data_IF_884511001981
#
_entry.id   IF_884511001981
#
_cell.length_a   1.000
_cell.length_b   1.000
_cell.length_c   1.000
_cell.angle_alpha   90.00
_cell.angle_beta   90.00
_cell.angle_gamma   90.00
#
_symmetry.space_group_name_H-M   'P 1'
#
loop_
_entity.id
_entity.type
_entity.pdbx_description
1 polymer ?
#
# COMPACT_ATOMS: atom_id res chain seq x y z
N UNK A 1 6.48 -0.93 -28.88
CA UNK A 1 6.71 0.74 -28.42
C UNK A 1 4.80 1.34 -28.38
N UNK A 2 3.51 0.58 -29.04
CA UNK A 2 2.35 1.25 -29.12
C UNK A 2 1.76 0.28 -27.78
N UNK A 3 2.08 -0.98 -27.53
CA UNK A 3 1.18 -1.20 -26.71
C UNK A 3 1.16 -1.31 -25.18
N UNK A 4 2.67 -0.34 -24.74
CA UNK A 4 2.97 0.00 -23.36
C UNK A 4 2.26 1.12 -23.29
N UNK A 5 1.74 2.31 -24.50
CA UNK A 5 0.76 3.62 -23.96
C UNK A 5 -0.76 3.25 -23.84
N UNK A 6 -1.04 2.33 -24.76
CA UNK A 6 -2.54 1.72 -23.93
C UNK A 6 -2.39 1.13 -22.86
N UNK A 7 -1.81 0.26 -22.42
CA UNK A 7 -1.52 -0.30 -21.21
C UNK A 7 -1.71 0.67 -20.32
N UNK A 8 -0.53 2.11 -20.35
CA UNK A 8 -1.13 2.87 -19.39
C UNK A 8 -1.89 3.72 -19.41
N UNK A 9 -2.33 3.91 -20.24
CA UNK A 9 -4.23 4.67 -20.48
C UNK A 9 -5.20 3.95 -19.96
N UNK A 10 -4.82 2.56 -20.21
CA UNK A 10 -6.01 1.68 -19.32
C UNK A 10 -5.89 1.95 -17.71
N UNK A 11 -4.42 1.68 -17.16
CA UNK A 11 -4.04 1.57 -15.27
C UNK A 11 -4.43 3.21 -15.17
N UNK A 12 -4.82 4.42 -16.14
CA UNK A 12 -5.18 5.51 -15.31
C UNK A 12 -5.78 5.63 -14.41
N UNK A 13 -7.30 4.68 -15.10
CA UNK A 13 -8.43 4.72 -14.09
C UNK A 13 -7.98 4.37 -12.66
N UNK A 14 -7.86 2.99 -12.81
CA UNK A 14 -7.11 2.33 -11.80
C UNK A 14 -6.65 3.08 -10.66
N UNK A 15 -5.23 3.87 -11.28
CA UNK A 15 -4.54 4.84 -10.66
C UNK A 15 -5.95 6.36 -10.24
N UNK A 16 -6.41 6.63 -10.37
CA UNK A 16 -7.32 7.75 -10.04
C UNK A 16 -8.10 7.18 -9.21
N UNK A 17 -8.55 6.08 -9.51
CA UNK A 17 -9.77 5.05 -8.26
C UNK A 17 -8.45 4.88 -6.82
N UNK A 18 -7.54 4.47 -7.33
CA UNK A 18 -6.65 4.01 -6.21
C UNK A 18 -6.58 5.31 -5.00
N UNK A 19 -5.62 6.72 -6.25
CA UNK A 19 -5.70 7.64 -5.41
C UNK A 19 -6.96 8.53 -4.69
N UNK A 20 -8.16 8.22 -5.34
CA UNK A 20 -9.30 9.13 -4.52
C UNK A 20 -9.88 8.02 -3.23
N UNK A 21 -9.53 6.72 -3.46
CA UNK A 21 -10.11 5.90 -2.00
C UNK A 21 -8.74 5.85 -1.15
N UNK A 22 -7.77 6.27 -1.05
CA UNK A 22 -6.82 6.73 -0.58
C UNK A 22 -7.32 8.17 0.61
N UNK A 23 -7.38 9.37 -0.62
CA UNK A 23 -7.65 10.29 -0.35
C UNK A 23 -8.61 10.36 0.74
N UNK A 24 -9.65 9.70 0.28
CA UNK A 24 -11.14 9.72 0.85
C UNK A 24 -10.58 9.33 2.50
N UNK A 25 -10.37 7.45 2.55
CA UNK A 25 -9.34 7.14 3.79
C UNK A 25 -8.91 8.47 4.86
N UNK A 26 -7.98 9.05 4.05
CA UNK A 26 -7.50 9.90 4.85
C UNK A 26 -8.48 11.16 5.43
N UNK A 27 -9.33 11.82 4.98
CA UNK A 27 -10.33 13.06 5.07
C UNK A 27 -10.90 12.40 6.26
N UNK A 28 -11.65 10.74 5.89
CA UNK A 28 -12.59 10.19 6.96
C UNK A 28 -11.65 10.15 8.46
N UNK A 29 -10.75 9.28 7.88
CA UNK A 29 -9.57 9.41 9.51
C UNK A 29 -9.37 10.41 9.84
N UNK A 30 -9.20 11.66 9.29
CA UNK A 30 -8.83 12.53 10.14
C UNK A 30 -9.84 13.70 10.82
N UNK A 31 -11.13 13.51 9.69
CA UNK A 31 -12.44 13.96 9.97
C UNK A 31 -13.13 13.50 11.42
N UNK A 32 -12.95 11.85 11.19
CA UNK A 32 -13.78 10.97 12.05
C UNK A 32 -12.97 10.27 13.44
N UNK A 33 -12.19 10.52 13.30
CA UNK A 33 -11.10 10.04 14.22
C UNK A 33 -11.47 9.34 15.33
N UNK A 34 -12.70 10.13 16.12
CA UNK A 34 -13.26 9.52 17.55
C UNK A 34 -14.29 8.34 16.99
N UNK A 35 -14.47 8.20 15.94
CA UNK A 35 -15.42 6.68 15.46
C UNK A 35 -14.68 5.50 15.13
N UNK A 36 -13.38 5.86 14.79
CA UNK A 36 -12.23 4.76 14.17
C UNK A 36 -11.26 4.94 15.43
N UNK A 37 -11.02 5.28 16.77
CA UNK A 37 -9.83 5.03 17.14
C UNK A 37 -9.80 3.84 17.82
N UNK A 38 -10.74 3.50 18.34
CA UNK A 38 -10.16 1.90 18.53
C UNK A 38 -9.67 1.31 17.65
N UNK A 39 -10.10 1.46 16.41
CA UNK A 39 -9.37 0.36 15.42
C UNK A 39 -8.15 1.21 15.13
N UNK A 40 -7.82 2.10 14.92
CA UNK A 40 -6.44 2.98 14.57
C UNK A 40 -5.25 2.65 15.98
N UNK A 41 -6.03 2.65 17.18
CA UNK A 41 -5.32 2.84 18.23
C UNK A 41 -4.63 0.97 18.24
N UNK A 42 -5.70 0.14 17.79
CA UNK A 42 -5.31 -1.64 18.05
C UNK A 42 -4.23 -1.76 16.80
N UNK A 43 -3.80 -0.94 15.63
CA UNK A 43 -3.35 -0.96 14.72
C UNK A 43 -1.88 -0.63 15.16
N UNK A 44 -1.50 0.61 16.04
CA UNK A 44 -0.78 1.02 16.54
C UNK A 44 -0.04 0.85 17.43
N UNK A 45 -0.93 0.01 18.09
CA UNK A 45 -0.13 -1.27 19.23
C UNK A 45 0.51 -2.06 18.64
N UNK A 46 -0.13 -2.84 17.53
CA UNK A 46 0.78 -3.60 17.10
C UNK A 46 1.86 -3.53 15.91
N UNK A 47 2.03 -2.60 15.66
CA UNK A 47 2.97 -1.70 15.13
C UNK A 47 4.30 -1.12 16.66
N UNK A 48 3.79 -1.32 17.03
CA UNK A 48 4.55 -0.89 18.53
C UNK A 48 5.31 -1.72 18.96
N UNK A 49 4.14 -2.87 19.22
CA UNK A 49 4.55 -4.53 20.05
C UNK A 49 5.72 -4.46 18.94
N UNK A 50 5.39 -4.94 17.89
CA UNK A 50 6.50 -5.28 16.87
C UNK A 50 7.69 -4.43 16.46
N UNK A 51 7.64 -3.29 17.20
CA UNK A 51 8.92 -2.80 17.22
C UNK A 51 9.97 -2.69 18.49
N UNK A 52 9.05 -2.41 19.79
CA UNK A 52 9.49 -3.11 21.06
C UNK A 52 10.28 -4.22 20.85
N UNK A 53 9.95 -5.11 20.58
CA UNK A 53 10.40 -6.54 20.16
C UNK A 53 11.96 -6.68 19.55
N UNK A 54 11.77 -5.91 18.58
CA UNK A 54 12.94 -5.90 17.95
C UNK A 54 14.56 -5.28 18.65
N UNK A 55 13.88 -4.07 19.70
CA UNK A 55 15.14 -3.24 20.21
C UNK A 55 15.96 -3.71 21.01
N UNK A 56 15.54 -5.11 21.51
CA UNK A 56 16.30 -5.85 22.40
C UNK A 56 17.82 -6.80 21.28
N UNK A 57 17.40 -6.58 20.15
CA UNK A 57 18.38 -7.19 19.35
C UNK A 57 19.78 -6.66 18.84
N UNK A 58 20.63 -7.94 19.06
CA UNK A 58 22.23 -6.85 18.95
C UNK A 58 22.36 -6.29 17.92
N UNK A 59 21.65 -6.08 16.26
CA UNK A 59 21.75 -5.01 15.75
C UNK A 59 20.49 -4.67 15.56
N UNK A 60 19.73 -3.41 15.97
CA UNK A 60 18.50 -2.88 16.45
C UNK A 60 18.40 -2.18 14.64
N UNK A 61 19.17 -1.09 13.95
CA UNK A 61 19.38 -1.04 12.99
C UNK A 61 18.62 -2.05 11.85
N UNK A 62 19.74 -2.93 11.69
CA UNK A 62 19.30 -4.30 10.65
C UNK A 62 18.30 -4.98 10.58
N UNK A 63 17.99 -5.17 12.07
CA UNK A 63 16.74 -6.08 11.96
C UNK A 63 15.32 -5.41 11.95
N UNK A 64 15.60 -3.64 12.16
CA UNK A 64 14.35 -2.93 11.88
C UNK A 64 14.18 -2.63 10.68
N UNK A 65 15.41 -2.71 9.66
CA UNK A 65 15.17 -2.61 7.88
C UNK A 65 15.02 -3.73 7.01
N UNK A 66 15.23 -5.00 7.74
CA UNK A 66 14.44 -6.43 7.48
C UNK A 66 13.10 -6.61 7.65
N UNK A 67 12.63 -5.77 9.13
CA UNK A 67 11.23 -6.00 9.06
C UNK A 67 10.75 -5.18 8.32
N UNK A 68 10.83 -3.93 8.23
CA UNK A 68 9.97 -2.63 7.42
C UNK A 68 10.36 -3.63 6.01
N UNK A 69 11.15 -3.42 5.36
CA UNK A 69 11.31 -4.14 3.88
C UNK A 69 10.10 -5.30 3.77
N UNK A 70 10.28 -6.20 4.52
CA UNK A 70 9.56 -7.61 4.17
C UNK A 70 8.07 -7.39 4.62
N UNK A 71 7.53 -6.42 5.63
CA UNK A 71 6.28 -5.93 5.99
C UNK A 71 5.23 -5.51 4.42
N UNK A 72 6.39 -4.25 4.22
CA UNK A 72 6.15 -3.70 3.17
C UNK A 72 5.58 -4.68 1.67
N UNK A 73 6.79 -5.25 1.39
CA UNK A 73 6.89 -6.20 0.37
C UNK A 73 6.38 -6.90 0.58
N UNK A 74 5.93 -7.52 1.56
CA UNK A 74 4.65 -8.78 1.45
C UNK A 74 3.11 -8.11 1.45
N UNK A 75 2.93 -7.01 1.92
CA UNK A 75 1.57 -6.53 1.70
C UNK A 75 1.11 -5.55 0.49
N UNK A 76 2.42 -5.50 0.03
CA UNK A 76 2.65 -5.02 -1.33
C UNK A 76 1.81 -6.06 -2.39
N UNK A 77 2.56 -7.08 -2.47
CA UNK A 77 2.60 -8.41 -3.13
C UNK A 77 1.24 -9.11 -2.67
N UNK A 78 1.18 -8.74 -1.32
CA UNK A 78 -0.58 -9.68 -0.95
C UNK A 78 -1.59 -8.47 -1.38
N UNK A 79 -1.89 -6.93 -1.47
CA UNK A 79 -2.82 -6.51 -2.44
C UNK A 79 -2.74 -6.74 -3.60
N UNK A 80 -1.88 -6.99 -4.71
CA UNK A 80 -1.84 -6.93 -6.16
C UNK A 80 -2.61 -8.39 -5.99
N UNK A 81 -2.26 -9.39 -5.21
CA UNK A 81 -2.04 -10.87 -5.20
C UNK A 81 -4.04 -11.06 -4.61
N UNK A 82 -4.31 -10.32 -3.62
CA UNK A 82 -5.77 -10.35 -3.46
C UNK A 82 -6.49 -9.52 -4.35
N UNK A 83 -5.89 -8.89 -5.24
CA UNK A 83 -6.65 -8.17 -6.21
C UNK A 83 -7.65 -9.36 -7.23
N UNK A 84 -6.91 -10.20 -7.03
CA UNK A 84 -7.72 -11.79 -8.05
C UNK A 84 -9.32 -11.83 -7.12
N UNK A 85 -9.59 -11.77 -6.63
CA UNK A 85 -10.96 -11.38 -5.40
C UNK A 85 -11.52 -10.26 -5.60
N UNK A 86 -12.25 -10.18 -7.18
CA UNK A 86 -12.59 -9.14 -7.55
C UNK A 86 -12.53 -7.54 -7.47
N UNK A 87 -10.95 -7.15 -6.73
CA UNK A 87 -10.42 -5.91 -6.80
C UNK A 87 -10.88 -5.21 -5.17
N UNK A 88 -12.06 -5.57 -4.61
CA UNK A 88 -12.22 -5.43 -3.29
C UNK A 88 -11.70 -5.43 -2.26
N UNK A 89 -10.47 -6.25 -2.13
CA UNK A 89 -9.62 -6.25 -0.97
C UNK A 89 -8.59 -5.00 -1.16
N UNK A 90 -8.34 -4.91 -2.54
CA UNK A 90 -6.80 -3.53 -2.76
C UNK A 90 -7.68 -2.33 -2.09
N UNK A 91 -9.13 -2.36 -2.40
CA UNK A 91 -10.03 -0.78 -1.87
C UNK A 91 -9.91 -0.44 -0.76
N UNK A 92 -10.49 -1.88 -0.22
CA UNK A 92 -10.22 -1.82 1.82
C UNK A 92 -8.61 -1.58 2.19
N UNK A 93 -7.82 -2.25 1.59
CA UNK A 93 -6.38 -1.91 2.03
C UNK A 93 -6.24 -0.59 1.84
N UNK A 94 -6.45 0.47 0.68
CA UNK A 94 -6.16 1.48 0.82
C UNK A 94 -6.87 2.41 1.56
N UNK A 95 -8.15 2.20 1.53
CA UNK A 95 -9.08 2.59 2.84
C UNK A 95 -8.40 2.90 3.94
N UNK A 96 -8.36 1.42 4.27
CA UNK A 96 -7.68 1.65 5.81
C UNK A 96 -6.47 2.65 6.28
N UNK A 97 -5.57 2.30 5.28
CA UNK A 97 -3.95 3.04 5.40
C UNK A 97 -4.20 4.59 4.96
N UNK A 98 -5.03 5.00 4.24
CA UNK A 98 -5.52 6.01 4.28
C UNK A 98 -6.12 6.83 5.56
N UNK A 99 -7.13 6.07 6.14
CA UNK A 99 -7.50 6.33 7.37
C UNK A 99 -6.64 6.49 8.81
N UNK A 100 -5.24 5.61 8.52
CA UNK A 100 -4.72 5.42 9.39
C UNK A 100 -3.78 6.42 9.18
N UNK A 101 -3.52 7.11 8.16
CA UNK A 101 -2.49 8.33 7.90
C UNK A 101 -3.38 9.38 8.42
N UNK A 102 -4.48 9.32 7.93
CA UNK A 102 -5.43 10.67 8.06
C UNK A 102 -5.61 10.67 9.79
N UNK A 103 -5.90 9.96 10.62
CA UNK A 103 -5.84 9.85 12.07
C UNK A 103 -4.48 10.35 12.67
N UNK A 104 -3.25 10.09 12.14
CA UNK A 104 -1.86 10.33 12.46
C UNK A 104 -1.87 11.52 12.04
N UNK A 105 -2.28 12.18 11.29
CA UNK A 105 -1.93 13.80 10.61
C UNK A 105 -3.39 14.49 11.33
N UNK A 106 -3.99 14.10 11.88
CA UNK A 106 -5.21 14.77 13.21
C UNK A 106 -4.79 15.14 14.38
N UNK A 107 -4.11 13.80 14.73
CA UNK A 107 -3.97 13.87 16.64
C UNK A 107 -2.67 14.63 16.56
N UNK A 108 -1.68 14.42 15.11
CA UNK A 108 -0.24 15.31 15.10
C UNK A 108 -0.82 16.85 15.35
N UNK A 109 -1.78 17.33 14.64
CA UNK A 109 -1.98 19.03 14.44
C UNK A 109 -2.54 19.26 15.64
N UNK A 110 -3.34 18.40 16.20
CA UNK A 110 -4.00 18.60 17.96
C UNK A 110 -2.68 18.82 18.69
N UNK A 111 -1.88 18.05 18.95
CA UNK A 111 -0.45 17.52 20.14
C UNK A 111 0.26 18.60 20.15
N UNK A 112 0.29 19.71 18.99
CA UNK A 112 1.55 20.61 19.21
C UNK A 112 2.83 19.67 19.22
N UNK A 113 3.07 18.26 19.30
CA UNK A 113 4.15 17.98 18.80
C UNK A 113 4.26 17.44 17.69
N UNK A 114 5.60 18.14 17.11
CA UNK A 114 6.26 18.20 15.53
C UNK A 114 7.04 16.56 15.74
N UNK A 115 7.31 16.59 17.22
CA UNK A 115 8.14 15.46 17.40
C UNK A 115 7.39 14.01 17.12
N UNK A 116 6.34 14.03 17.73
CA UNK A 116 5.20 12.66 17.41
C UNK A 116 4.44 12.90 16.07
N UNK A 117 4.68 13.57 15.40
CA UNK A 117 4.36 13.97 13.57
C UNK A 117 5.95 12.95 13.40
N UNK A 118 7.13 13.34 13.65
CA UNK A 118 8.23 12.82 13.35
C UNK A 118 8.30 11.44 13.23
N UNK A 119 8.01 11.22 14.44
CA UNK A 119 7.99 9.72 15.37
C UNK A 119 6.99 8.82 14.23
N UNK A 120 5.78 9.19 14.10
CA UNK A 120 4.69 8.44 13.68
C UNK A 120 4.46 8.57 12.07
N UNK A 121 4.55 9.39 11.25
CA UNK A 121 4.47 9.79 9.74
C UNK A 121 5.86 9.42 9.03
N UNK A 122 6.95 9.77 9.42
CA UNK A 122 8.47 9.99 8.97
C UNK A 122 8.71 7.90 8.55
N UNK A 123 7.90 6.97 9.81
CA UNK A 123 8.60 6.07 9.18
C UNK A 123 7.99 5.19 7.86
N UNK A 124 6.72 6.16 7.59
CA UNK A 124 5.81 5.06 6.63
C UNK A 124 5.85 6.39 5.52
N UNK A 125 6.96 5.98 4.95
CA UNK A 125 7.56 6.66 4.05
C UNK A 125 7.03 7.35 2.47
N UNK A 126 7.24 8.61 2.05
CA UNK A 126 6.70 9.26 0.90
C UNK A 126 6.88 8.13 -0.37
N UNK A 127 7.94 7.02 -0.09
CA UNK A 127 7.65 6.18 -0.90
C UNK A 127 6.38 5.42 -0.95
N UNK A 128 6.07 4.80 0.48
CA UNK A 128 5.23 3.91 0.86
C UNK A 128 4.15 3.64 -0.04
N UNK A 129 3.37 5.47 0.36
CA UNK A 129 2.28 5.63 -0.46
C UNK A 129 2.13 5.60 -1.82
N UNK A 130 2.87 6.16 -2.91
CA UNK A 130 2.68 5.85 -4.39
C UNK A 130 2.95 4.15 -4.25
N UNK A 131 3.93 3.58 -3.53
CA UNK A 131 4.09 2.27 -3.90
C UNK A 131 2.87 1.51 -3.56
N UNK A 132 1.88 1.50 -2.42
CA UNK A 132 0.68 1.47 -2.12
C UNK A 132 -0.61 1.10 -3.19
N UNK A 133 -0.52 2.22 -3.71
CA UNK A 133 -1.34 3.49 -4.63
C UNK A 133 -1.17 2.12 -5.93
N UNK A 134 0.12 2.34 -6.50
CA UNK A 134 0.46 1.36 -7.41
C UNK A 134 0.14 -0.21 -7.74
N UNK A 135 0.71 -0.64 -6.46
CA UNK A 135 0.14 -2.28 -5.84
C UNK A 135 -1.29 -2.26 -6.11
N UNK A 136 -2.17 -1.29 -5.12
CA UNK A 136 -3.97 -1.53 -5.42
C UNK A 136 -4.31 -1.44 -7.00
N UNK A 137 -3.51 -0.13 -7.65
CA UNK A 137 -4.36 0.08 -8.96
C UNK A 137 -3.55 -1.79 -9.74
N UNK A 138 -3.10 -2.11 -9.26
CA UNK A 138 -2.96 -3.40 -10.25
C UNK A 138 -3.61 -4.29 -9.51
N UNK A 139 -3.53 -4.57 -8.37
CA UNK A 139 -4.77 -5.44 -7.51
C UNK A 139 -6.28 -5.26 -8.40
N UNK A 140 -6.55 -4.00 -8.43
CA UNK A 140 -7.72 -3.55 -8.99
C UNK A 140 -8.11 -4.36 -10.18
N UNK A 141 -6.90 -3.98 -10.76
CA UNK A 141 -6.88 -4.13 -12.23
C UNK A 141 -6.99 -6.04 -12.54
N UNK A 142 -6.38 -6.74 -11.66
CA UNK A 142 -6.33 -8.29 -11.33
C UNK A 142 -7.94 -8.39 -11.56
N UNK A 143 -8.56 -7.68 -10.36
CA UNK A 143 -10.07 -8.01 -10.05
C UNK A 143 -10.39 -7.51 -10.83
N UNK A 144 -10.46 -6.91 -12.23
CA UNK A 144 -11.38 -6.75 -13.22
C UNK A 144 -11.23 -8.11 -14.45
N UNK A 145 -10.00 -8.53 -14.09
CA UNK A 145 -9.46 -9.68 -14.93
C UNK A 145 -9.90 -11.08 -14.77
N UNK A 146 -10.02 -11.01 -13.56
CA UNK A 146 -10.47 -12.16 -13.30
C UNK A 146 -12.31 -12.29 -13.15
N UNK A 147 -13.00 -11.16 -12.98
CA UNK A 147 -14.67 -10.89 -13.13
C UNK A 147 -14.73 -11.17 -14.81
N UNK A 148 -13.97 -10.38 -15.46
CA UNK A 148 -13.99 -10.50 -17.68
C UNK A 148 -13.97 -12.34 -17.23
N UNK A 149 -12.88 -12.98 -16.42
CA UNK A 149 -12.27 -14.32 -16.86
C UNK A 149 -13.83 -15.66 -16.48
N UNK A 150 -14.72 -14.58 -14.98
CA UNK A 150 -15.42 -15.67 -14.58
C UNK A 150 -16.59 -15.36 -15.88
N UNK A 151 -17.05 -14.69 -16.30
CA UNK A 151 -18.29 -13.57 -16.95
C UNK A 151 -18.17 -14.59 -18.60
N UNK A 152 -16.73 -14.77 -19.01
CA UNK A 152 -16.25 -15.55 -20.37
C UNK A 152 -16.76 -16.72 -20.24
N UNK A 153 -16.63 -17.53 -18.91
CA UNK A 153 -16.83 -18.97 -18.64
C UNK A 153 -18.74 -19.60 -19.01
N UNK A 154 -19.58 -17.75 -18.49
CA UNK A 154 -20.99 -17.51 -18.47
C UNK A 154 -21.26 -17.61 -20.12
N UNK A 155 -21.10 -16.89 -21.27
CA UNK A 155 -20.91 -16.26 -22.00
C UNK A 155 -19.83 -16.53 -22.53
N UNK A 156 -19.50 -17.72 -23.92
CA UNK A 156 -18.65 -17.85 -24.76
C UNK A 156 -18.33 -16.72 -25.70
N UNK A 157 -18.68 -15.51 -26.14
CA UNK A 157 -19.04 -14.85 -27.31
C UNK A 157 -17.97 -13.75 -27.58
N UNK A 158 -17.03 -13.81 -26.32
CA UNK A 158 -15.94 -13.21 -26.35
C UNK A 158 -14.44 -14.15 -26.15
N UNK A 159 -13.97 -14.91 -26.98
CA UNK A 159 -12.89 -15.84 -26.22
C UNK A 159 -11.40 -15.22 -26.22
N UNK A 160 -11.33 -14.22 -26.97
CA UNK A 160 -9.83 -13.88 -27.00
C UNK A 160 -9.50 -12.42 -26.90
N UNK A 161 -10.50 -11.48 -26.55
CA UNK A 161 -10.04 -10.56 -26.39
C UNK A 161 -9.66 -10.49 -24.41
N UNK A 162 -10.07 -11.12 -23.84
CA UNK A 162 -9.56 -10.93 -22.42
C UNK A 162 -8.40 -11.87 -22.00
N UNK A 163 -7.95 -13.03 -22.82
CA UNK A 163 -6.69 -13.54 -22.59
C UNK A 163 -5.82 -12.47 -23.27
N UNK A 164 -5.53 -11.86 -24.39
CA UNK A 164 -4.71 -10.69 -24.68
C UNK A 164 -4.68 -9.71 -23.49
N UNK A 165 -5.42 -8.94 -22.62
CA UNK A 165 -5.39 -8.43 -21.51
C UNK A 165 -5.26 -9.13 -20.56
N UNK A 166 -4.99 -10.32 -20.18
CA UNK A 166 -4.72 -11.05 -19.22
C UNK A 166 -2.97 -11.30 -19.57
N UNK A 167 -2.44 -11.88 -20.83
CA UNK A 167 -1.13 -11.81 -20.64
C UNK A 167 -0.30 -10.70 -20.59
N UNK A 168 -1.28 -9.37 -21.76
CA UNK A 168 -0.86 -8.27 -21.13
C UNK A 168 -0.31 -7.97 -20.00
N UNK A 169 -1.33 -7.92 -18.75
CA UNK A 169 -1.01 -7.72 -17.25
C UNK A 169 0.15 -8.90 -16.93
N UNK A 170 0.27 -10.00 -17.49
CA UNK A 170 0.87 -10.98 -16.83
C UNK A 170 2.67 -10.39 -17.30
N UNK A 171 2.65 -10.05 -18.39
CA UNK A 171 3.81 -9.24 -18.61
C UNK A 171 4.15 -7.95 -18.12
N UNK A 172 3.37 -7.12 -17.83
CA UNK A 172 3.45 -5.44 -17.09
C UNK A 172 3.73 -6.10 -15.60
N UNK A 173 3.26 -7.19 -14.92
CA UNK A 173 3.53 -7.33 -13.33
C UNK A 173 4.87 -7.11 -12.85
N UNK A 174 5.50 -8.11 -13.76
CA UNK A 174 7.14 -8.22 -13.27
C UNK A 174 7.83 -7.21 -13.14
N UNK A 175 7.91 -6.60 -14.30
CA UNK A 175 8.70 -5.25 -13.87
C UNK A 175 8.25 -4.18 -13.65
N UNK A 176 6.93 -4.36 -13.05
CA UNK A 176 5.74 -3.01 -11.91
C UNK A 176 6.12 -3.92 -10.68
N UNK A 177 6.39 -4.90 -10.42
CA UNK A 177 6.81 -5.30 -8.98
C UNK A 177 8.09 -5.66 -8.38
N UNK A 178 9.32 -5.39 -9.92
CA UNK A 178 10.73 -5.00 -9.24
C UNK A 178 10.69 -3.94 -9.16
N UNK A 179 9.81 -2.80 -9.95
CA UNK A 179 9.98 -1.15 -9.47
C UNK A 179 9.37 -1.26 -8.08
N UNK A 180 8.26 -1.45 -7.45
CA UNK A 180 7.72 -1.88 -6.22
C UNK A 180 8.98 -2.12 -5.15
N UNK A 181 9.34 -3.49 -5.29
CA UNK A 181 10.48 -3.61 -4.78
C UNK A 181 11.22 -3.07 -4.39
N UNK A 182 12.06 -2.38 -5.10
CA UNK A 182 13.57 -1.29 -5.46
C UNK A 182 13.06 -0.33 -4.84
N UNK A 183 11.66 0.40 -5.05
CA UNK A 183 11.29 1.81 -4.24
C UNK A 183 11.03 1.38 -2.91
N UNK A 184 10.30 0.26 -2.64
CA UNK A 184 10.54 -0.38 -1.08
C UNK A 184 11.52 -0.64 -0.06
N UNK A 185 13.05 -0.99 -0.70
CA UNK A 185 13.81 -1.69 -0.33
C UNK A 185 14.81 -0.31 -0.38
N UNK A 186 14.44 1.03 -1.25
CA UNK A 186 14.65 2.94 -0.51
C UNK A 186 13.90 2.96 0.39
N UNK A 187 13.05 2.99 0.74
CA UNK A 187 11.86 3.36 1.37
C UNK A 187 12.52 2.89 2.95
N UNK A 188 12.35 1.36 3.23
CA UNK A 188 12.98 0.83 3.73
C UNK A 188 14.51 1.57 4.97
N UNK A 189 15.09 1.36 4.02
CA UNK A 189 17.29 1.74 3.98
C UNK A 189 16.98 3.40 4.81
N UNK A 190 16.14 4.11 4.55
CA UNK A 190 15.51 5.89 4.79
C UNK A 190 14.98 5.33 6.08
N UNK A 191 13.65 4.73 6.29
CA UNK A 191 12.92 4.35 7.57
C UNK A 191 13.85 4.12 8.49
N UNK A 192 14.55 3.02 8.33
CA UNK A 192 15.65 2.54 9.21
C UNK A 192 16.46 3.14 10.16
N UNK A 193 17.01 3.83 8.89
CA UNK A 193 18.13 4.98 9.77
C UNK A 193 17.40 5.87 10.14
N UNK A 194 16.59 6.51 9.51
CA UNK A 194 15.33 7.70 10.30
C UNK A 194 14.96 7.24 11.77
N UNK A 195 13.98 5.92 11.80
CA UNK A 195 13.59 6.09 12.97
C UNK A 195 14.78 5.60 14.08
N UNK A 196 15.84 4.74 13.97
CA UNK A 196 17.08 4.46 14.36
C UNK A 196 17.60 5.89 15.45
N UNK A 197 17.53 7.07 14.60
CA UNK A 197 18.08 8.14 14.69
C UNK A 197 17.01 8.59 15.70
N UNK A 198 15.78 8.25 15.38
CA UNK A 198 14.27 9.28 16.08
C UNK A 198 14.57 8.32 17.32
N UNK A 199 14.88 7.12 17.80
CA UNK A 199 15.06 6.28 19.15
C UNK A 199 15.96 6.46 19.84
N UNK A 200 16.85 7.01 19.36
CA UNK A 200 18.44 7.55 20.22
C UNK A 200 18.57 8.97 20.87
N UNK A 201 17.54 9.31 20.51
CA UNK A 201 17.47 11.31 20.45
C UNK A 201 16.55 11.54 21.81
#
# INVERSE_FOLDING_TARGET
MNNIRIQLKLMKHYFIAATLVFVVGMILGAGFSDSFQTFIETQLKALEQLTQSMADKPNPQWSMFWLIFWNNVLKTLLVIALGAFFGILPLFFLLTNGLLLGYIGALSAHKESLLFVLKGIVPHGILEIPAIIIAAAFGMRLGVLMMKSLAALISPNRPNAYKEELLGFAKAIGPVVLVLVVTLTVAALIESTFTYWLVKS
#
